data_IF_150189510940
#
_entry.id   IF_150189510940
#
_cell.length_a   1.000
_cell.length_b   1.000
_cell.length_c   1.000
_cell.angle_alpha   90.00
_cell.angle_beta   90.00
_cell.angle_gamma   90.00
#
_symmetry.space_group_name_H-M   'P 1'
#
loop_
_entity.id
_entity.type
_entity.pdbx_description
1 polymer ?
#
# COMPACT_ATOMS: atom_id res chain seq x y z
N UNK A 1 12.17 -2.17 -12.38
CA UNK A 1 12.42 -2.93 -13.39
C UNK A 1 13.42 -2.56 -14.31
N UNK A 2 14.99 -1.43 -14.20
CA UNK A 2 16.22 -1.76 -14.08
C UNK A 2 17.02 -2.49 -13.39
N UNK A 3 16.42 -2.73 -12.59
CA UNK A 3 16.94 -4.21 -11.99
C UNK A 3 16.54 -5.36 -12.37
N UNK A 4 15.50 -5.24 -12.74
CA UNK A 4 15.32 -6.94 -12.96
C UNK A 4 15.83 -6.94 -15.29
N UNK A 5 15.77 -6.12 -15.75
CA UNK A 5 16.71 -5.73 -16.77
C UNK A 5 18.25 -6.81 -16.80
N UNK A 6 18.49 -6.21 -15.67
CA UNK A 6 19.71 -6.14 -15.33
C UNK A 6 20.36 -7.39 -15.26
N UNK A 7 19.21 -8.37 -14.40
CA UNK A 7 18.96 -9.68 -14.41
C UNK A 7 18.16 -10.65 -15.62
N UNK A 8 17.93 -10.19 -16.53
CA UNK A 8 17.55 -11.04 -17.91
C UNK A 8 16.16 -11.29 -17.45
N UNK A 9 15.14 -10.42 -16.53
CA UNK A 9 13.89 -11.00 -16.22
C UNK A 9 12.92 -10.24 -16.79
N UNK A 10 12.01 -11.08 -17.31
CA UNK A 10 10.76 -9.70 -17.75
C UNK A 10 9.82 -9.41 -16.76
N UNK A 11 8.88 -8.89 -16.60
CA UNK A 11 8.22 -8.45 -15.46
C UNK A 11 6.96 -7.61 -16.37
N UNK A 12 5.96 -8.10 -16.13
CA UNK A 12 4.60 -7.79 -16.05
C UNK A 12 4.41 -6.70 -14.82
N UNK A 13 3.63 -5.47 -15.57
CA UNK A 13 3.13 -5.06 -14.20
C UNK A 13 2.07 -4.24 -14.40
N UNK A 14 1.17 -4.45 -13.18
CA UNK A 14 -0.15 -4.17 -13.34
C UNK A 14 -0.61 -3.40 -12.28
N UNK A 15 -1.33 -1.72 -12.67
CA UNK A 15 -1.60 -1.20 -11.88
C UNK A 15 -2.65 -0.79 -11.86
N UNK A 16 -3.54 -0.84 -10.54
CA UNK A 16 -4.63 -0.63 -10.30
C UNK A 16 -4.97 0.37 -9.39
N UNK A 17 -5.97 1.36 -9.82
CA UNK A 17 -6.19 2.61 -8.91
C UNK A 17 -7.68 2.82 -9.57
N UNK A 18 -9.28 3.16 -8.47
CA UNK A 18 -10.01 3.49 -8.75
C UNK A 18 -10.38 4.74 -9.38
N UNK A 19 -9.58 6.16 -9.12
CA UNK A 19 -8.87 7.32 -9.83
C UNK A 19 -8.45 6.86 -11.31
N UNK A 20 -10.00 7.48 -12.46
CA UNK A 20 -9.71 7.32 -13.56
C UNK A 20 -8.50 8.34 -13.55
N UNK A 21 -8.57 9.54 -13.42
CA UNK A 21 -7.53 10.70 -13.87
C UNK A 21 -5.96 10.83 -12.80
N UNK A 22 -5.94 9.68 -12.08
CA UNK A 22 -4.66 9.48 -11.55
C UNK A 22 -4.29 8.45 -12.57
N UNK A 23 -5.01 7.54 -13.45
CA UNK A 23 -4.60 6.06 -14.15
C UNK A 23 -3.70 7.03 -15.55
N UNK A 24 -5.18 7.90 -15.78
CA UNK A 24 -5.21 8.68 -17.31
C UNK A 24 -3.23 9.26 -17.16
N UNK A 25 -2.99 10.26 -15.53
CA UNK A 25 -1.71 10.77 -15.16
C UNK A 25 -1.01 9.38 -15.34
N UNK A 26 -0.81 8.34 -14.89
CA UNK A 26 0.34 7.74 -15.08
C UNK A 26 0.41 7.18 -16.61
N UNK A 27 -0.38 6.77 -16.91
CA UNK A 27 -0.29 6.63 -18.34
C UNK A 27 0.65 7.57 -19.40
N UNK A 28 0.67 9.05 -19.32
CA UNK A 28 1.29 9.59 -19.73
C UNK A 28 2.26 9.79 -19.28
N UNK A 29 2.62 9.71 -17.92
CA UNK A 29 4.31 9.59 -17.52
C UNK A 29 5.05 8.46 -17.36
N UNK A 30 4.71 7.65 -17.50
CA UNK A 30 5.41 5.98 -17.39
C UNK A 30 6.64 5.60 -18.66
N UNK A 31 7.40 5.33 -17.77
CA UNK A 31 9.01 5.10 -18.23
C UNK A 31 8.96 3.58 -19.29
N UNK A 32 7.72 2.78 -18.68
CA UNK A 32 7.82 1.45 -19.61
C UNK A 32 6.40 1.24 -19.07
N UNK A 33 6.15 -0.02 -19.85
CA UNK A 33 4.71 -0.67 -19.97
C UNK A 33 3.85 -0.98 -19.24
N UNK A 34 2.91 -0.52 -18.32
CA UNK A 34 2.06 -1.18 -17.72
C UNK A 34 0.59 -1.07 -17.82
N UNK A 35 0.44 -2.14 -17.97
CA UNK A 35 -1.13 -2.69 -17.94
C UNK A 35 -2.30 -1.74 -16.84
N UNK A 36 -2.53 -0.71 -16.98
CA UNK A 36 -3.96 0.00 -15.97
C UNK A 36 -5.56 -0.86 -16.28
N UNK A 37 -5.57 -0.89 -14.93
CA UNK A 37 -7.00 -1.45 -14.69
C UNK A 37 -7.65 -0.52 -13.38
N UNK A 38 -8.88 0.28 -14.04
CA UNK A 38 -9.48 1.18 -13.50
C UNK A 38 -10.64 0.00 -12.79
N UNK A 39 -10.07 0.23 -11.48
CA UNK A 39 -11.45 -0.49 -10.59
C UNK A 39 -10.79 -0.10 -8.96
N UNK A 40 -12.11 -0.04 -8.17
CA UNK A 40 -12.06 0.73 -6.89
C UNK A 40 -11.84 -1.23 -5.95
N UNK A 41 -10.67 -0.91 -5.62
CA UNK A 41 -10.06 -2.45 -4.87
C UNK A 41 -11.24 -2.17 -3.45
N UNK A 42 -11.41 -1.18 -3.02
CA UNK A 42 -12.32 -1.39 -1.86
C UNK A 42 -13.94 -1.60 -2.09
N UNK A 43 -14.44 -1.75 -3.04
CA UNK A 43 -15.79 -2.75 -3.51
C UNK A 43 -15.40 -4.11 -3.26
N UNK A 44 -16.86 -4.26 -2.84
CA UNK A 44 -16.80 -6.26 -2.38
C UNK A 44 -16.75 -7.12 -3.29
N UNK A 45 -16.60 -6.71 -4.71
CA UNK A 45 -17.16 -7.47 -6.25
C UNK A 45 -15.28 -7.52 -6.58
N UNK A 46 -14.68 -6.17 -5.85
CA UNK A 46 -12.82 -6.47 -6.34
C UNK A 46 -11.88 -7.86 -6.22
N UNK A 47 -11.62 -8.25 -7.28
CA UNK A 47 -10.74 -9.37 -7.21
C UNK A 47 -9.65 -9.51 -7.71
N UNK A 48 -8.77 -9.55 -6.54
CA UNK A 48 -7.11 -9.48 -6.70
C UNK A 48 -6.68 -10.33 -8.01
N UNK A 49 -6.06 -9.83 -8.70
CA UNK A 49 -5.49 -10.67 -9.92
C UNK A 49 -4.52 -11.28 -9.30
N UNK A 50 -4.52 -12.56 -9.57
CA UNK A 50 -3.17 -13.72 -10.17
C UNK A 50 -1.81 -12.88 -10.05
N UNK A 51 -0.81 -12.85 -9.04
CA UNK A 51 0.22 -12.35 -9.33
C UNK A 51 1.93 -12.60 -8.18
N UNK A 52 2.88 -12.33 -9.04
CA UNK A 52 4.13 -13.11 -7.81
C UNK A 52 4.39 -11.67 -6.90
N UNK A 53 3.67 -10.78 -7.30
CA UNK A 53 3.93 -10.14 -5.59
C UNK A 53 2.90 -8.76 -5.96
N UNK A 54 2.65 -8.72 -4.51
CA UNK A 54 1.32 -7.14 -4.66
C UNK A 54 2.10 -6.63 -3.97
N UNK A 55 1.99 -4.72 -4.36
CA UNK A 55 2.96 -3.97 -3.81
C UNK A 55 2.01 -2.58 -4.08
N UNK A 56 2.15 -2.26 -2.17
CA UNK A 56 1.32 -0.75 -2.24
C UNK A 56 1.59 0.13 -1.44
N UNK A 57 1.53 1.42 -1.59
CA UNK A 57 2.14 2.50 -0.45
C UNK A 57 1.25 3.41 -0.09
N UNK A 58 1.02 3.96 0.32
CA UNK A 58 0.13 5.08 1.07
C UNK A 58 -1.51 4.65 0.78
N UNK A 59 -1.85 3.45 1.29
CA UNK A 59 -2.77 3.25 0.44
C UNK A 59 -3.95 2.13 1.72
N UNK A 60 -2.93 1.38 2.33
CA UNK A 60 -4.20 0.67 3.40
C UNK A 60 -4.70 1.62 4.19
N UNK A 61 -4.54 2.67 4.53
CA UNK A 61 -5.26 3.54 5.89
C UNK A 61 -6.63 3.85 5.50
N UNK A 62 -7.13 3.46 3.82
CA UNK A 62 -8.57 3.96 3.33
C UNK A 62 -9.61 2.59 3.92
N UNK A 63 -8.61 1.58 4.57
CA UNK A 63 -9.44 0.05 4.69
C UNK A 63 -9.87 0.48 6.48
N UNK A 64 -10.94 -0.07 6.69
CA UNK A 64 -11.56 -0.26 8.32
C UNK A 64 -10.57 -1.42 8.18
N UNK A 65 -10.27 -1.89 9.54
CA UNK A 65 -9.69 -2.93 10.23
C UNK A 65 -10.10 -4.51 9.31
N UNK A 66 -11.63 -4.15 9.73
CA UNK A 66 -12.28 -5.59 8.77
C UNK A 66 -12.18 -5.52 7.45
N UNK A 67 -12.05 -4.68 6.93
CA UNK A 67 -11.86 -4.62 5.37
C UNK A 67 -10.30 -4.78 4.86
N UNK A 68 -9.60 -4.60 5.67
CA UNK A 68 -8.17 -5.21 5.56
C UNK A 68 -8.05 -6.26 6.19
N UNK A 69 -8.73 -6.68 6.70
CA UNK A 69 -8.13 -8.13 7.35
C UNK A 69 -8.95 -9.33 5.96
N UNK A 70 -10.26 -9.11 5.22
CA UNK A 70 -10.28 -9.70 4.20
C UNK A 70 -9.96 -9.45 3.03
N UNK A 71 -9.02 -8.08 2.80
CA UNK A 71 -8.21 -7.90 1.89
C UNK A 71 -6.94 -8.99 1.80
N UNK A 72 -6.34 -9.12 2.95
CA UNK A 72 -5.38 -9.63 3.25
C UNK A 72 -5.65 -11.31 3.29
N UNK A 73 -6.77 -11.63 3.83
CA UNK A 73 -6.92 -12.97 3.58
C UNK A 73 -7.28 -13.83 2.12
N UNK A 74 -7.88 -12.54 0.92
CA UNK A 74 -8.24 -12.75 -0.40
C UNK A 74 -6.47 -12.25 -0.61
N UNK A 75 -5.57 -11.95 -0.39
CA UNK A 75 -4.60 -11.54 -1.04
C UNK A 75 -3.41 -12.72 -0.83
N UNK A 76 -3.43 -13.26 -0.07
CA UNK A 76 -2.91 -14.47 0.87
C UNK A 76 -3.03 -15.58 -0.50
N UNK A 77 -4.36 -16.49 -0.69
CA UNK A 77 -5.20 -16.52 -1.96
C UNK A 77 -4.26 -17.03 -3.39
N UNK A 78 -3.97 -15.27 -3.35
CA UNK A 78 -3.96 -14.70 -5.25
C UNK A 78 -2.17 -14.47 -5.18
N UNK A 79 -1.79 -14.29 -4.21
CA UNK A 79 -0.09 -13.39 -4.31
C UNK A 79 0.63 -14.91 -4.14
N UNK A 80 1.58 -15.12 -4.98
CA UNK A 80 2.72 -16.28 -5.01
C UNK A 80 4.20 -16.06 -4.06
N UNK A 81 4.39 -14.83 -3.55
CA UNK A 81 6.09 -14.75 -3.25
C UNK A 81 5.56 -13.59 -1.81
N UNK A 82 5.32 -12.25 -1.92
CA UNK A 82 5.37 -11.33 -1.33
C UNK A 82 3.88 -10.50 -1.27
N UNK A 83 3.52 -9.79 -0.53
CA UNK A 83 2.78 -8.42 -0.37
C UNK A 83 3.37 -7.77 0.34
N UNK A 84 3.68 -6.10 0.05
CA UNK A 84 4.68 -5.35 0.47
C UNK A 84 3.70 -3.89 0.53
N UNK A 85 3.80 -3.21 1.56
CA UNK A 85 3.66 -1.84 2.03
C UNK A 85 4.21 -1.20 2.84
N UNK A 86 4.04 -0.22 1.88
CA UNK A 86 4.87 1.32 2.42
C UNK A 86 3.92 2.51 2.79
N UNK A 87 4.31 2.69 4.13
CA UNK A 87 2.56 3.28 4.56
C UNK A 87 3.52 4.24 5.72
N UNK A 88 2.49 4.94 5.69
CA UNK A 88 2.78 5.96 6.99
C UNK A 88 2.13 5.56 8.74
N UNK A 89 2.85 5.66 9.35
CA UNK A 89 2.69 5.07 10.84
C UNK A 89 1.93 6.10 11.70
N UNK A 90 1.05 5.90 12.25
CA UNK A 90 0.35 7.28 13.14
C UNK A 90 1.03 7.39 14.74
N UNK A 91 1.13 8.47 14.39
CA UNK A 91 1.80 8.84 15.16
C UNK A 91 1.60 10.43 15.72
N UNK A 92 1.35 10.63 17.24
CA UNK A 92 1.56 12.22 17.71
C UNK A 92 2.12 13.02 17.10
N UNK A 93 3.45 12.79 17.11
CA UNK A 93 4.57 13.84 16.58
C UNK A 93 4.82 13.98 15.02
N UNK A 94 4.20 13.27 14.30
CA UNK A 94 4.04 12.81 13.22
C UNK A 94 3.14 13.72 12.65
N UNK A 95 1.88 13.88 13.24
CA UNK A 95 0.83 14.81 12.95
C UNK A 95 1.34 16.30 13.24
N UNK A 96 1.66 16.43 14.76
CA UNK A 96 2.44 17.91 15.19
C UNK A 96 3.26 18.68 14.14
N UNK A 97 4.16 17.40 13.68
CA UNK A 97 5.26 18.06 13.16
C UNK A 97 4.64 18.33 11.36
N UNK A 98 3.71 17.92 10.87
CA UNK A 98 3.26 17.54 9.34
C UNK A 98 2.25 18.78 9.85
N UNK A 99 1.93 19.56 10.58
CA UNK A 99 0.93 20.38 11.35
C UNK A 99 1.77 21.85 11.27
N UNK A 100 2.96 21.36 11.98
CA UNK A 100 3.20 22.35 12.12
C UNK A 100 4.65 22.72 10.38
N UNK A 101 5.14 22.15 9.95
CA UNK A 101 5.30 22.18 8.63
C UNK A 101 4.98 22.55 7.30
N UNK A 102 3.84 22.43 7.58
CA UNK A 102 2.57 22.62 6.39
C UNK A 102 1.59 23.98 6.73
N UNK A 103 1.85 24.48 8.31
CA UNK A 103 1.58 25.99 8.13
C UNK A 103 2.80 26.94 7.25
N UNK A 104 3.94 26.56 7.57
CA UNK A 104 5.57 26.70 7.05
C UNK A 104 5.50 27.16 5.66
N UNK A 105 5.09 25.88 4.89
CA UNK A 105 4.86 25.31 3.34
C UNK A 105 3.65 25.98 2.49
N UNK A 106 3.87 25.95 1.51
CA UNK A 106 3.00 26.92 0.38
C UNK A 106 2.53 25.78 -0.02
N UNK A 107 1.87 24.72 0.24
CA UNK A 107 0.83 23.75 0.15
C UNK A 107 -0.54 24.27 -0.05
N UNK A 108 -1.34 24.15 -0.89
CA UNK A 108 -2.56 24.18 -1.00
C UNK A 108 -3.57 23.68 0.21
N UNK A 109 -4.60 23.82 0.74
CA UNK A 109 -5.55 23.90 2.09
C UNK A 109 -6.09 22.24 1.96
N UNK A 110 -6.00 21.75 0.80
CA UNK A 110 -6.36 20.43 0.11
C UNK A 110 -4.88 19.36 0.72
N UNK A 111 -3.88 19.60 0.25
CA UNK A 111 -2.81 19.29 0.50
C UNK A 111 -3.14 18.74 1.88
N UNK A 112 -2.98 19.96 2.75
CA UNK A 112 -2.86 20.07 4.16
C UNK A 112 -3.71 19.24 4.59
N UNK A 113 -4.82 19.23 4.52
CA UNK A 113 -5.96 18.29 5.21
C UNK A 113 -5.49 17.00 4.81
N UNK A 114 -5.98 16.59 3.42
CA UNK A 114 -5.71 15.35 3.30
C UNK A 114 -4.32 14.73 4.17
N UNK A 115 -3.03 15.48 4.10
CA UNK A 115 -2.10 14.37 4.33
C UNK A 115 -2.47 14.53 6.36
N UNK A 116 -2.76 15.55 6.56
CA UNK A 116 -3.40 15.24 8.48
C UNK A 116 -4.47 14.17 8.32
N UNK A 117 -5.89 14.06 7.18
CA UNK A 117 -6.33 12.66 7.42
C UNK A 117 -5.54 11.65 7.17
N UNK A 118 -4.53 11.57 6.18
CA UNK A 118 -4.19 10.35 5.99
C UNK A 118 -3.37 9.60 7.36
N UNK A 119 -2.36 10.71 7.99
CA UNK A 119 -1.25 10.26 9.37
C UNK A 119 -2.57 9.87 10.42
N UNK A 120 -3.91 10.55 10.47
CA UNK A 120 -4.75 10.19 11.50
C UNK A 120 -5.37 8.97 10.97
N UNK A 121 -5.84 8.17 10.13
CA UNK A 121 -6.80 6.98 9.74
C UNK A 121 -5.42 5.94 9.04
N UNK A 122 -3.59 6.83 9.16
CA UNK A 122 -2.92 5.78 9.64
C UNK A 122 -3.19 4.73 10.37
N UNK A 123 -2.09 3.37 10.78
CA UNK A 123 -2.35 2.41 11.36
C UNK A 123 -1.17 2.05 12.49
N UNK A 124 -1.37 2.29 13.64
CA UNK A 124 0.14 2.17 14.44
C UNK A 124 0.28 0.31 14.39
N UNK A 125 1.70 0.24 14.90
CA UNK A 125 2.39 -1.17 14.70
C UNK A 125 1.44 -1.68 14.99
N UNK A 126 1.28 -2.29 16.27
CA UNK A 126 0.49 -2.65 17.55
C UNK A 126 -1.09 -3.25 16.56
N UNK A 127 -2.26 -2.48 15.95
CA UNK A 127 -3.03 -2.56 15.29
C UNK A 127 -3.00 -3.63 13.74
N UNK A 128 -1.89 -3.02 13.03
CA UNK A 128 -0.98 -3.94 12.12
C UNK A 128 -0.75 -5.58 12.73
N UNK A 129 -0.30 -5.52 13.69
CA UNK A 129 0.12 -6.91 14.17
C UNK A 129 -1.35 -7.76 14.54
N UNK A 130 -2.18 -7.19 15.13
CA UNK A 130 -3.11 -7.76 15.14
C UNK A 130 -4.33 -7.75 14.23
N UNK A 131 -4.41 -6.91 12.93
CA UNK A 131 -4.71 -7.09 11.94
C UNK A 131 -4.06 -8.64 11.00
N UNK A 132 -3.35 -8.60 11.27
CA UNK A 132 -2.28 -9.68 10.51
C UNK A 132 -2.38 -11.28 11.32
N UNK A 133 -2.63 -10.98 12.13
CA UNK A 133 -2.51 -12.06 13.29
C UNK A 133 -4.48 -12.61 12.76
N UNK A 134 -5.28 -11.56 13.12
CA UNK A 134 -6.61 -12.14 13.04
C UNK A 134 -7.12 -12.78 10.64
N UNK A 135 -5.95 -11.76 9.89
CA UNK A 135 -5.85 -12.74 8.91
C UNK A 135 -4.78 -13.82 8.81
N UNK A 136 -4.77 -14.49 9.58
CA UNK A 136 -3.82 -15.37 9.95
C UNK A 136 -2.78 -15.55 8.99
N UNK A 137 -1.87 -14.36 9.59
CA UNK A 137 -0.66 -13.94 8.64
C UNK A 137 0.34 -13.89 9.78
N UNK A 138 1.00 -14.89 10.22
CA UNK A 138 1.98 -15.14 11.37
C UNK A 138 3.58 -15.30 11.14
N UNK A 139 3.82 -14.43 9.75
CA UNK A 139 5.21 -14.55 8.96
C UNK A 139 5.12 -13.12 8.70
N UNK A 140 5.74 -11.75 9.07
CA UNK A 140 6.03 -10.89 8.64
C UNK A 140 7.36 -10.03 9.09
N UNK A 141 7.80 -8.98 8.04
CA UNK A 141 8.66 -8.07 8.60
C UNK A 141 8.75 -7.05 8.72
N UNK A 142 8.42 -5.97 9.72
CA UNK A 142 8.31 -4.33 9.82
C UNK A 142 9.90 -4.08 9.68
N UNK A 143 10.26 -2.99 8.75
CA UNK A 143 11.41 -2.21 8.47
C UNK A 143 11.11 -0.61 8.17
N UNK A 144 10.97 0.12 10.02
CA UNK A 144 10.82 1.36 10.24
C UNK A 144 11.89 2.27 9.52
N UNK A 145 11.05 3.26 8.56
CA UNK A 145 12.24 4.14 7.88
C UNK A 145 11.53 5.50 7.95
N UNK A 146 13.14 6.31 7.43
CA UNK A 146 12.68 7.90 8.14
C UNK A 146 11.24 8.48 7.95
N UNK A 147 10.79 9.67 8.41
CA UNK A 147 9.47 10.51 8.62
C UNK A 147 8.33 9.18 9.10
N UNK A 148 8.58 8.83 10.04
CA UNK A 148 7.19 8.39 10.29
C UNK A 148 6.74 7.01 9.05
N UNK A 149 7.39 6.34 8.43
CA UNK A 149 7.07 5.18 7.43
C UNK A 149 7.63 4.16 7.99
N UNK A 150 6.81 2.81 7.54
CA UNK A 150 7.46 1.47 7.51
C UNK A 150 7.10 0.56 6.38
N UNK A 151 8.00 -0.43 6.06
CA UNK A 151 7.91 -1.16 4.99
C UNK A 151 7.42 -2.21 6.04
N UNK A 152 6.19 -2.48 5.56
CA UNK A 152 5.52 -4.26 5.91
C UNK A 152 5.79 -5.26 4.99
N UNK A 153 6.83 -6.27 4.92
CA UNK A 153 6.95 -7.37 4.08
C UNK A 153 6.35 -8.87 4.67
N UNK A 154 5.18 -9.00 3.66
CA UNK A 154 4.73 -10.55 4.35
C UNK A 154 4.89 -11.38 3.42
N UNK A 155 5.76 -12.40 3.79
CA UNK A 155 6.34 -13.78 2.65
C UNK A 155 5.11 -14.07 2.75
N UNK A 156 4.53 -14.79 1.09
CA UNK A 156 3.51 -16.00 1.04
C UNK A 156 4.87 -17.62 0.67
N UNK A 157 5.05 -18.36 1.42
CA UNK A 157 5.16 -19.54 1.47
C UNK A 157 4.17 -20.67 0.76
N UNK A 158 4.77 -21.05 -0.21
CA UNK A 158 4.05 -21.77 -1.03
C UNK A 158 3.31 -22.62 -0.54
N UNK A 159 3.85 -23.05 0.81
CA UNK A 159 3.34 -24.31 1.78
C UNK A 159 1.95 -24.50 2.85
N UNK A 160 1.43 -23.12 2.43
CA UNK A 160 0.02 -23.44 2.67
C UNK A 160 -0.97 -23.59 2.26
N UNK A 161 -1.10 -24.38 0.92
CA UNK A 161 -1.97 -24.92 0.01
C UNK A 161 -2.25 -26.61 0.07
#
# INVERSE_FOLDING_TARGET
RKWFRSKDKKVRLIGIDGNKNSLEYAKKHKDFEIEYIQEDILSSDFQIPKCDALISSHFIYHFSDQELIQFLKSAKDKINTAIVFSELQRSKISYTLFKFFGFLMPFSKKVKQDGLLAIRRSFTRRELENILKEAGINEYYFRWKWWFRFILIIPISSHDA
#
